data_IF_055078219192
#
_entry.id   IF_055078219192
#
_cell.length_a   1.000
_cell.length_b   1.000
_cell.length_c   1.000
_cell.angle_alpha   90.00
_cell.angle_beta   90.00
_cell.angle_gamma   90.00
#
_symmetry.space_group_name_H-M   'P 1'
#
loop_
_entity.id
_entity.type
_entity.pdbx_description
1 polymer ?
#
# COMPACT_ATOMS: atom_id res chain seq x y z
N UNK A 1 18.12 12.57 35.52
CA UNK A 1 17.34 12.63 34.71
C UNK A 1 16.30 11.75 33.99
N UNK A 2 15.27 11.33 33.65
CA UNK A 2 14.65 9.57 33.30
C UNK A 2 15.16 9.90 31.62
N UNK A 3 15.79 8.62 30.79
CA UNK A 3 15.62 8.76 29.23
C UNK A 3 14.10 8.94 29.06
N UNK A 4 14.15 9.88 27.75
CA UNK A 4 12.93 10.14 27.36
C UNK A 4 12.19 9.25 26.51
N UNK A 5 11.17 8.91 27.07
CA UNK A 5 10.20 7.69 26.54
C UNK A 5 10.84 7.89 24.87
N UNK A 6 10.21 6.48 24.35
CA UNK A 6 10.74 6.45 23.13
C UNK A 6 9.70 7.15 22.72
N UNK A 7 9.80 7.57 21.14
CA UNK A 7 8.51 8.45 20.30
C UNK A 7 7.73 7.16 19.31
N UNK A 8 6.37 7.54 19.63
CA UNK A 8 6.12 5.80 18.69
C UNK A 8 6.28 6.38 17.02
N UNK A 9 6.22 4.76 16.80
CA UNK A 9 6.31 4.92 15.35
C UNK A 9 5.23 4.60 14.90
N UNK A 10 5.04 5.46 13.28
CA UNK A 10 3.99 4.78 12.61
C UNK A 10 5.03 4.12 11.22
N UNK A 11 5.03 2.39 10.86
CA UNK A 11 5.09 1.66 10.02
C UNK A 11 4.50 1.59 8.42
N UNK A 12 5.60 1.93 7.76
CA UNK A 12 4.93 2.02 6.33
C UNK A 12 5.29 0.46 5.34
N UNK A 13 5.01 -0.59 5.46
CA UNK A 13 5.50 -1.21 4.32
C UNK A 13 5.08 -0.93 2.43
N UNK A 14 6.59 -1.16 1.79
CA UNK A 14 6.55 -0.66 0.65
C UNK A 14 6.85 0.87 0.72
N UNK A 15 7.38 1.63 1.81
CA UNK A 15 7.75 3.09 1.79
C UNK A 15 8.26 3.24 0.69
N UNK A 16 8.93 2.62 -0.23
CA UNK A 16 9.81 2.83 -1.74
C UNK A 16 8.71 2.89 -2.72
N UNK A 17 7.35 2.38 -2.50
CA UNK A 17 6.64 1.95 -3.97
C UNK A 17 5.90 3.19 -3.81
N UNK A 18 5.03 3.35 -5.10
CA UNK A 18 4.19 4.73 -5.58
C UNK A 18 3.22 4.69 -4.67
N UNK A 19 2.89 4.34 -3.82
CA UNK A 19 2.13 4.34 -2.68
C UNK A 19 2.61 4.85 -1.38
N UNK A 20 3.52 3.84 -1.26
CA UNK A 20 4.34 3.68 0.42
C UNK A 20 4.76 5.09 0.27
N UNK A 21 5.41 6.30 -0.63
CA UNK A 21 6.65 6.55 -0.73
C UNK A 21 5.95 8.04 -0.42
N UNK A 22 4.48 8.29 -0.58
CA UNK A 22 3.64 9.68 -0.58
C UNK A 22 3.21 9.18 1.11
N UNK A 23 2.54 8.00 1.20
CA UNK A 23 2.05 8.31 2.91
C UNK A 23 3.27 8.81 3.04
N UNK A 24 4.69 7.99 3.27
CA UNK A 24 5.67 8.13 4.21
C UNK A 24 5.97 9.90 3.99
N UNK A 25 5.86 10.62 3.00
CA UNK A 25 6.05 11.94 2.36
C UNK A 25 5.14 13.15 3.40
N UNK A 26 3.86 12.62 3.36
CA UNK A 26 3.09 13.23 3.90
C UNK A 26 3.01 12.74 5.01
N UNK A 27 3.51 11.63 5.87
CA UNK A 27 3.46 11.69 7.36
C UNK A 27 5.17 12.65 8.00
N UNK A 28 5.85 12.45 7.13
CA UNK A 28 7.01 13.53 7.60
C UNK A 28 6.77 15.18 7.63
N UNK A 29 5.62 15.36 6.54
CA UNK A 29 5.30 16.96 6.47
C UNK A 29 4.07 17.14 7.40
N UNK A 30 3.00 15.90 7.83
CA UNK A 30 1.86 16.27 8.92
C UNK A 30 2.19 17.11 10.12
N UNK A 31 1.36 18.15 10.42
CA UNK A 31 1.36 18.51 11.84
C UNK A 31 0.35 17.43 12.38
N UNK A 32 -0.20 16.61 11.83
CA UNK A 32 -0.60 15.32 13.07
C UNK A 32 -0.14 14.39 13.48
N UNK A 33 1.14 14.47 12.48
CA UNK A 33 1.82 13.14 12.44
C UNK A 33 3.14 13.32 13.07
N UNK A 34 3.20 15.21 13.48
CA UNK A 34 4.74 14.92 14.29
C UNK A 34 5.07 14.38 15.68
N UNK A 35 4.41 14.31 15.96
CA UNK A 35 5.02 12.90 17.41
C UNK A 35 5.69 11.72 16.82
N UNK A 36 5.57 11.24 16.00
CA UNK A 36 5.54 10.15 15.25
C UNK A 36 6.89 9.96 14.32
N UNK A 37 7.40 8.55 14.93
CA UNK A 37 9.00 8.22 13.94
C UNK A 37 8.23 7.52 12.90
N UNK A 38 8.68 7.75 11.62
CA UNK A 38 8.26 7.33 10.07
C UNK A 38 9.15 6.21 10.06
N UNK A 39 8.42 5.03 9.57
CA UNK A 39 9.31 3.20 9.17
C UNK A 39 9.35 3.73 8.22
N UNK A 40 9.85 4.08 7.24
CA UNK A 40 9.73 3.87 5.78
C UNK A 40 10.49 2.60 5.64
N UNK A 41 9.49 1.20 5.24
CA UNK A 41 10.16 -0.25 5.02
C UNK A 41 10.52 -0.64 3.65
N UNK A 42 11.55 -1.36 3.19
CA UNK A 42 11.53 -1.40 1.79
C UNK A 42 12.94 -2.12 1.63
N UNK A 43 13.06 -3.18 0.47
CA UNK A 43 14.13 -4.40 0.45
C UNK A 43 15.11 -3.37 -0.06
N UNK A 44 15.41 -2.17 0.14
CA UNK A 44 16.35 -1.26 -0.19
C UNK A 44 16.96 -0.20 1.37
N UNK A 45 15.87 -0.82 2.14
CA UNK A 45 15.95 0.29 3.31
C UNK A 45 17.27 0.74 4.60
N UNK A 46 17.81 0.00 4.36
CA UNK A 46 19.17 -0.19 5.16
C UNK A 46 20.36 1.06 4.15
N UNK A 47 20.12 0.75 2.60
CA UNK A 47 21.24 1.84 2.10
C UNK A 47 20.64 3.36 2.04
N UNK A 48 19.29 3.58 2.09
CA UNK A 48 18.68 4.91 1.91
C UNK A 48 19.20 5.66 3.16
N UNK A 49 19.79 5.04 4.16
CA UNK A 49 19.79 5.88 5.52
C UNK A 49 21.08 6.74 5.31
N UNK A 50 21.98 6.88 4.81
CA UNK A 50 23.32 7.38 4.65
C UNK A 50 23.24 8.76 3.90
N UNK A 51 21.44 9.42 3.23
CA UNK A 51 21.72 10.50 2.56
C UNK A 51 21.55 11.33 3.78
N UNK A 52 21.95 12.42 3.73
CA UNK A 52 21.54 13.35 4.34
C UNK A 52 20.82 14.35 4.18
N UNK A 53 19.78 14.19 3.41
CA UNK A 53 18.44 14.59 2.68
C UNK A 53 16.85 13.90 3.44
N UNK A 54 17.36 13.27 4.45
CA UNK A 54 16.08 12.45 4.73
C UNK A 54 15.76 13.33 5.82
N UNK A 55 14.46 13.46 5.90
CA UNK A 55 14.07 14.45 7.26
C UNK A 55 14.17 13.67 8.57
N UNK A 56 14.86 13.90 9.53
CA UNK A 56 15.64 13.84 10.63
C UNK A 56 13.95 12.48 11.48
N UNK A 57 13.13 12.97 10.78
CA UNK A 57 12.11 11.55 11.98
C UNK A 57 11.34 10.51 10.65
N UNK A 58 12.30 10.21 9.67
CA UNK A 58 11.87 9.33 8.51
C UNK A 58 13.61 8.10 8.84
N UNK A 59 13.05 6.70 9.47
CA UNK A 59 14.25 5.71 9.06
C UNK A 59 13.93 5.10 8.23
N UNK A 60 14.57 4.65 7.23
CA UNK A 60 14.84 3.51 5.90
C UNK A 60 14.92 2.26 6.75
N UNK A 61 13.72 1.29 7.09
CA UNK A 61 14.19 -0.11 7.25
C UNK A 61 14.06 -1.13 6.25
N UNK A 62 15.39 -2.03 6.22
CA UNK A 62 14.96 -3.12 5.72
C UNK A 62 14.05 -4.20 5.98
N UNK A 63 13.18 -4.65 5.15
CA UNK A 63 12.24 -5.85 5.10
C UNK A 63 12.05 -6.12 4.00
N UNK A 64 11.99 -7.50 3.44
CA UNK A 64 11.66 -8.16 2.38
C UNK A 64 10.54 -9.35 3.03
N UNK A 65 9.18 -9.36 2.25
CA UNK A 65 7.94 -10.40 2.32
C UNK A 65 9.03 -11.69 2.14
N UNK A 66 10.24 -12.38 1.48
CA UNK A 66 10.65 -13.59 0.58
C UNK A 66 11.73 -14.06 1.58
N UNK A 67 12.21 -12.91 2.71
CA UNK A 67 13.05 -13.05 3.65
C UNK A 67 12.10 -12.73 5.20
N UNK A 68 12.00 -13.94 5.79
CA UNK A 68 11.41 -14.05 7.36
C UNK A 68 12.16 -13.17 8.10
N UNK A 69 13.46 -13.63 8.23
CA UNK A 69 14.50 -12.99 8.99
C UNK A 69 14.46 -11.18 8.85
N UNK A 70 14.36 -10.64 8.10
CA UNK A 70 13.90 -9.39 7.72
C UNK A 70 12.56 -8.86 9.00
N UNK A 71 11.35 -9.21 9.07
CA UNK A 71 10.20 -8.96 9.75
C UNK A 71 10.40 -8.55 10.74
N UNK A 72 11.28 -8.78 12.10
CA UNK A 72 11.72 -7.98 13.12
C UNK A 72 12.44 -6.62 12.61
N UNK A 73 13.09 -6.80 11.74
CA UNK A 73 13.40 -5.19 12.02
C UNK A 73 13.05 -3.89 12.00
N UNK A 74 11.32 -3.79 11.89
CA UNK A 74 10.71 -2.79 11.94
C UNK A 74 10.59 -2.17 13.48
N UNK A 75 10.53 -3.20 14.48
CA UNK A 75 10.51 -3.34 15.91
C UNK A 75 11.98 -2.79 16.66
N UNK A 76 13.17 -3.38 15.80
CA UNK A 76 14.55 -3.06 16.19
C UNK A 76 14.40 -1.43 16.26
N UNK A 77 14.18 -0.72 14.78
CA UNK A 77 14.47 0.09 14.48
C UNK A 77 13.39 1.21 14.92
N UNK A 78 12.61 0.88 15.70
CA UNK A 78 11.13 1.68 16.95
C UNK A 78 11.97 2.11 17.65
N UNK A 79 12.78 0.92 18.65
CA UNK A 79 13.01 1.22 19.42
C UNK A 79 15.04 1.95 19.84
N UNK A 80 15.45 1.79 18.78
CA UNK A 80 16.91 2.45 18.81
C UNK A 80 16.74 4.46 19.00
N UNK A 81 17.17 4.65 19.91
CA UNK A 81 17.41 6.39 19.80
C UNK A 81 18.90 6.64 19.10
N UNK A 82 18.70 7.83 18.28
CA UNK A 82 19.58 8.23 17.31
C UNK A 82 20.75 8.69 18.22
N UNK A 83 21.59 7.83 19.04
CA UNK A 83 22.98 8.11 19.69
C UNK A 83 24.18 7.75 18.70
N UNK A 84 24.58 8.46 18.20
CA UNK A 84 25.85 8.25 17.52
C UNK A 84 26.94 7.03 17.95
N UNK A 85 26.58 6.15 17.75
CA UNK A 85 27.04 5.42 17.77
C UNK A 85 27.64 4.51 16.22
N UNK A 86 28.63 4.82 15.38
CA UNK A 86 29.49 3.86 14.68
C UNK A 86 29.78 2.64 14.96
N UNK A 87 28.73 1.36 15.10
CA UNK A 87 29.22 -0.02 15.16
C UNK A 87 28.53 -1.04 14.04
N UNK A 88 29.48 -1.69 13.40
CA UNK A 88 29.21 -3.04 12.76
C UNK A 88 28.80 -3.77 14.23
N UNK A 89 27.72 -4.51 13.92
CA UNK A 89 27.19 -5.68 14.50
C UNK A 89 27.01 -6.93 13.32
N UNK A 90 27.76 -8.05 13.71
CA UNK A 90 28.14 -9.14 13.13
C UNK A 90 26.34 -9.82 13.16
N UNK A 91 25.99 -10.52 12.62
CA UNK A 91 25.19 -11.62 13.08
C UNK A 91 25.34 -12.98 14.08
N UNK A 92 24.63 -13.06 14.62
CA UNK A 92 24.85 -14.48 15.41
C UNK A 92 24.04 -15.52 14.74
N UNK A 93 24.11 -16.55 14.73
CA UNK A 93 22.83 -17.66 13.89
C UNK A 93 23.68 -18.38 15.21
N UNK A 94 21.98 -18.87 15.55
CA UNK A 94 22.49 -20.92 16.23
C UNK A 94 22.50 -20.45 18.19
N UNK A 95 21.76 -20.91 18.72
CA UNK A 95 20.84 -22.30 18.98
C UNK A 95 19.87 -22.60 19.94
N UNK A 96 18.84 -23.47 19.46
CA UNK A 96 17.76 -23.48 20.47
C UNK A 96 18.59 -25.33 21.32
N UNK A 97 18.03 -25.71 21.99
CA UNK A 97 16.90 -26.59 22.20
C UNK A 97 15.40 -26.59 22.98
N UNK A 98 14.56 -26.99 22.95
CA UNK A 98 13.30 -27.41 23.33
C UNK A 98 12.56 -27.25 24.68
N UNK A 99 11.04 -27.31 24.58
CA UNK A 99 10.05 -27.23 25.06
C UNK A 99 9.69 -28.12 26.31
N UNK A 100 8.30 -28.02 27.15
CA UNK A 100 6.81 -28.31 26.52
C UNK A 100 5.98 -28.00 26.71
N UNK A 101 4.63 -28.40 26.40
CA UNK A 101 3.23 -28.06 26.34
C UNK A 101 2.87 -27.86 27.73
N UNK A 102 1.56 -26.90 27.97
CA UNK A 102 0.03 -27.94 28.07
C UNK A 102 -0.94 -26.87 27.00
N UNK A 103 -2.44 -27.38 26.86
CA UNK A 103 -3.28 -27.02 25.80
C UNK A 103 -4.78 -27.01 26.73
N UNK A 104 -5.31 -26.62 25.64
CA UNK A 104 -6.93 -26.68 25.87
C UNK A 104 -7.92 -25.47 26.04
N UNK A 105 -9.18 -24.77 25.27
CA UNK A 105 -9.79 -25.17 24.39
C UNK A 105 -11.36 -24.50 24.36
N UNK A 106 -11.83 -24.18 23.18
CA UNK A 106 -13.18 -23.90 23.20
C UNK A 106 -13.79 -22.62 23.78
N UNK A 107 -14.54 -22.26 22.04
CA UNK A 107 -15.93 -21.82 21.42
C UNK A 107 -16.73 -20.58 22.65
N UNK A 108 -17.37 -19.57 21.78
CA UNK A 108 -18.79 -19.41 21.79
C UNK A 108 -18.92 -17.97 22.38
N UNK A 109 -20.10 -17.47 21.07
CA UNK A 109 -20.55 -16.43 21.38
C UNK A 109 -21.55 -15.84 22.35
N UNK A 110 -21.69 -14.66 22.43
CA UNK A 110 -23.07 -14.25 23.81
C UNK A 110 -22.77 -12.61 23.90
N UNK A 111 -23.82 -11.71 23.49
CA UNK A 111 -23.80 -10.23 24.31
C UNK A 111 -24.10 -10.16 25.94
N UNK A 112 -23.68 -9.16 26.44
CA UNK A 112 -24.47 -8.13 27.56
C UNK A 112 -24.08 -8.23 28.67
N UNK A 113 -23.76 -6.39 29.08
CA UNK A 113 -23.29 -5.96 30.67
C UNK A 113 -23.56 -6.51 31.62
N UNK A 114 -22.77 -6.51 32.98
CA UNK A 114 -22.76 -5.24 33.84
C UNK A 114 -22.10 -5.54 35.32
N UNK A 115 -21.63 -4.85 35.75
CA UNK A 115 -21.04 -4.14 37.42
C UNK A 115 -20.42 -4.84 37.83
N UNK A 116 -19.00 -4.16 37.33
CA UNK A 116 -17.96 -4.29 38.29
C UNK A 116 -17.88 -4.67 39.78
N UNK A 117 -16.31 -5.49 40.07
CA UNK A 117 -15.60 -5.42 41.32
C UNK A 117 -14.39 -4.30 40.96
N UNK A 118 -13.63 -3.34 41.47
CA UNK A 118 -12.75 -2.79 41.03
C UNK A 118 -11.65 -3.64 41.48
N UNK A 119 -10.94 -4.03 40.07
CA UNK A 119 -9.30 -5.07 40.20
C UNK A 119 -8.59 -3.38 40.47
N UNK A 120 -7.03 -3.38 41.26
CA UNK A 120 -6.48 -2.78 41.66
C UNK A 120 -5.92 -2.55 40.14
N UNK A 121 -5.80 -1.27 39.50
CA UNK A 121 -5.29 -0.67 38.16
C UNK A 121 -4.37 -1.42 37.83
N UNK A 122 -4.09 -2.28 36.65
CA UNK A 122 -3.30 -2.57 35.83
C UNK A 122 -2.60 -1.19 35.11
N UNK A 123 -1.51 -1.46 35.35
CA UNK A 123 -0.64 -0.20 35.06
C UNK A 123 -0.22 -0.76 33.81
N UNK A 124 -1.44 0.64 32.98
CA UNK A 124 -1.88 0.64 31.25
C UNK A 124 0.13 0.44 31.02
N UNK A 125 -0.36 -0.89 29.78
CA UNK A 125 0.78 -1.52 29.08
C UNK A 125 1.53 -0.20 28.53
N UNK A 126 2.75 -0.19 28.57
CA UNK A 126 4.00 0.15 27.94
C UNK A 126 3.28 0.47 26.59
N UNK A 127 3.22 1.78 25.98
CA UNK A 127 2.66 2.35 24.70
C UNK A 127 3.42 1.47 23.33
N UNK A 128 3.24 0.62 22.96
CA UNK A 128 3.74 0.09 21.47
C UNK A 128 4.78 0.86 20.99
N UNK A 129 6.08 0.32 20.47
CA UNK A 129 7.21 1.40 20.03
C UNK A 129 6.66 1.51 18.69
N UNK A 130 5.95 0.56 17.88
CA UNK A 130 4.80 0.93 16.57
C UNK A 130 3.46 0.79 16.63
N UNK A 131 2.98 1.96 16.77
CA UNK A 131 1.55 2.14 17.01
C UNK A 131 0.71 1.66 16.00
N UNK A 132 1.03 1.85 14.64
CA UNK A 132 0.23 1.52 13.37
C UNK A 132 1.10 1.10 12.50
N UNK A 133 0.78 0.28 11.58
CA UNK A 133 1.21 -0.01 10.19
C UNK A 133 0.54 0.11 9.31
N UNK A 134 0.81 0.86 8.21
CA UNK A 134 0.19 0.20 6.84
C UNK A 134 0.97 -0.65 6.13
N UNK A 135 -0.35 -1.35 5.52
CA UNK A 135 0.21 -2.86 4.63
C UNK A 135 -0.17 -3.02 3.05
N UNK A 136 0.87 -3.64 2.50
CA UNK A 136 0.70 -3.81 1.18
C UNK A 136 1.38 -5.61 1.05
N UNK A 137 0.32 -6.14 0.35
CA UNK A 137 0.58 -7.81 -0.02
C UNK A 137 1.98 -7.83 -0.84
N UNK A 138 2.64 -8.30 -0.57
CA UNK A 138 3.93 -8.90 -1.71
C UNK A 138 3.21 -9.11 -3.35
N UNK A 139 3.86 -8.16 -4.31
CA UNK A 139 3.28 -8.27 -5.69
C UNK A 139 3.62 -9.52 -5.59
N UNK A 140 2.93 -10.53 -6.71
CA UNK A 140 3.26 -11.74 -7.60
C UNK A 140 3.27 -12.83 -6.36
N UNK A 141 2.94 -12.46 -5.42
CA UNK A 141 3.07 -14.09 -4.11
C UNK A 141 1.39 -14.32 -4.61
N UNK A 142 1.98 -15.71 -4.70
CA UNK A 142 1.04 -17.23 -4.43
C UNK A 142 0.10 -16.84 -2.78
N UNK A 143 1.21 -16.83 -2.10
CA UNK A 143 1.45 -16.92 -0.30
C UNK A 143 1.02 -15.82 0.06
N UNK A 144 0.75 -14.26 -0.52
CA UNK A 144 0.16 -13.30 -0.20
C UNK A 144 -0.14 -13.06 1.41
N UNK A 145 -1.68 -13.96 1.26
CA UNK A 145 -2.70 -13.86 2.95
C UNK A 145 -1.95 -14.58 3.53
N UNK A 146 -0.86 -15.47 3.43
CA UNK A 146 -0.66 -15.92 4.05
C UNK A 146 1.03 -15.53 4.99
N UNK A 147 1.93 -14.89 4.29
CA UNK A 147 2.99 -14.14 4.78
C UNK A 147 2.50 -12.88 5.70
N UNK A 148 1.13 -12.23 5.02
CA UNK A 148 0.25 -10.52 5.75
C UNK A 148 0.13 -11.31 7.23
N UNK A 149 -1.20 -12.46 7.50
CA UNK A 149 -1.21 -13.11 8.62
C UNK A 149 0.10 -13.50 9.52
N UNK A 150 1.45 -13.76 8.77
CA UNK A 150 2.12 -14.09 9.97
C UNK A 150 2.94 -12.99 10.22
N UNK A 151 3.34 -12.06 9.78
CA UNK A 151 3.46 -10.68 10.05
C UNK A 151 2.27 -9.78 10.68
N UNK A 152 1.18 -10.51 10.90
CA UNK A 152 0.20 -9.45 11.41
C UNK A 152 0.06 -10.01 12.60
N UNK A 153 0.74 -11.05 12.82
CA UNK A 153 0.57 -11.82 13.80
C UNK A 153 1.81 -11.83 14.98
N UNK A 154 2.99 -11.80 13.80
CA UNK A 154 4.18 -11.28 15.01
C UNK A 154 3.99 -9.15 15.38
N UNK A 155 3.24 -8.97 14.24
CA UNK A 155 3.16 -7.35 15.11
C UNK A 155 2.24 -7.16 16.08
N UNK A 156 1.52 -7.98 16.59
CA UNK A 156 0.36 -8.06 17.37
C UNK A 156 0.68 -8.05 18.60
N UNK A 157 1.95 -9.26 18.59
CA UNK A 157 2.54 -10.05 19.56
C UNK A 157 3.70 -8.73 19.81
N UNK A 158 4.02 -7.89 19.13
CA UNK A 158 4.71 -6.73 19.68
C UNK A 158 4.05 -5.47 19.94
N UNK A 159 2.83 -5.54 20.58
CA UNK A 159 1.68 -4.44 20.73
C UNK A 159 0.81 -3.56 19.35
N UNK A 160 1.57 -3.68 18.30
CA UNK A 160 0.64 -3.41 17.16
C UNK A 160 -0.79 -3.40 17.08
N UNK A 161 -1.65 -2.28 17.21
CA UNK A 161 -2.69 -2.27 17.29
C UNK A 161 -3.53 -2.14 16.06
N UNK A 162 -3.04 -1.33 15.42
CA UNK A 162 -3.86 -0.79 14.13
C UNK A 162 -3.40 -0.69 12.95
N UNK A 163 -4.05 -1.58 11.98
CA UNK A 163 -3.35 -1.96 10.60
C UNK A 163 -4.32 -1.30 9.95
N UNK A 164 -3.65 -0.85 8.66
CA UNK A 164 -3.97 -0.13 7.42
C UNK A 164 -3.67 -0.93 6.09
N UNK A 165 -4.86 -1.86 5.55
CA UNK A 165 -4.48 -2.46 4.61
C UNK A 165 -4.78 -2.17 3.16
N UNK A 166 -4.06 -1.89 2.25
CA UNK A 166 -3.98 -1.53 1.37
C UNK A 166 -4.48 -2.60 0.26
N UNK A 167 -5.61 -2.75 0.16
CA UNK A 167 -6.27 -4.13 -1.11
C UNK A 167 -6.46 -3.35 -2.43
N UNK A 168 -7.10 -4.24 -3.36
CA UNK A 168 -7.86 -3.75 -4.43
C UNK A 168 -9.21 -4.17 -4.74
N UNK A 169 -10.02 -3.59 -5.98
CA UNK A 169 -10.92 -3.82 -6.38
C UNK A 169 -11.68 -4.65 -6.82
N UNK A 170 -11.15 -6.04 -6.33
CA UNK A 170 -11.93 -7.42 -6.84
C UNK A 170 -12.45 -8.20 -5.31
N UNK A 171 -13.05 -8.25 -4.25
CA UNK A 171 -13.38 -8.78 -3.50
C UNK A 171 -14.33 -9.77 -3.63
N UNK A 172 -14.28 -10.87 -4.22
CA UNK A 172 -14.73 -12.38 -3.66
C UNK A 172 -13.25 -12.51 -2.94
N UNK A 173 -13.35 -13.71 -2.33
CA UNK A 173 -12.35 -14.50 -1.43
C UNK A 173 -11.71 -15.14 -2.62
N UNK A 174 -10.21 -14.72 -2.58
CA UNK A 174 -8.99 -15.32 -3.52
C UNK A 174 -9.38 -14.37 -4.88
N UNK A 175 -9.67 -13.40 -5.01
CA UNK A 175 -9.62 -12.09 -5.78
C UNK A 175 -8.35 -11.69 -6.00
N UNK A 176 -7.36 -12.03 -6.53
CA UNK A 176 -6.07 -11.35 -6.81
C UNK A 176 -6.12 -9.15 -6.96
N UNK A 177 -5.88 -8.77 -6.40
CA UNK A 177 -5.87 -7.20 -5.86
C UNK A 177 -5.39 -6.36 -7.23
N UNK A 178 -5.93 -5.92 -8.65
CA UNK A 178 -5.62 -5.00 -9.17
C UNK A 178 -6.47 -3.62 -9.01
N UNK A 179 -5.89 -2.70 -8.53
CA UNK A 179 -6.12 -1.27 -8.72
C UNK A 179 -5.46 -0.11 -9.69
N UNK A 180 -6.75 -0.21 -10.40
CA UNK A 180 -6.39 0.80 -11.96
C UNK A 180 -6.05 2.12 -10.90
N UNK A 181 -5.18 2.37 -10.85
CA UNK A 181 -4.54 3.68 -10.46
C UNK A 181 -4.01 4.71 -11.92
N UNK A 182 -3.98 5.69 -12.24
CA UNK A 182 -3.35 6.91 -12.97
C UNK A 182 -2.37 6.44 -12.78
N UNK A 183 -1.30 6.92 -12.08
CA UNK A 183 0.09 6.72 -12.33
C UNK A 183 0.68 5.27 -13.20
N UNK A 184 -0.09 4.45 -13.10
CA UNK A 184 -0.13 3.06 -13.90
C UNK A 184 0.49 3.15 -15.54
N UNK A 185 -0.01 4.39 -16.11
CA UNK A 185 -0.07 5.12 -17.33
C UNK A 185 1.65 5.64 -17.67
N UNK A 186 2.20 6.33 -16.21
CA UNK A 186 3.32 6.69 -16.11
C UNK A 186 4.65 5.97 -15.69
N UNK A 187 4.01 4.82 -15.04
CA UNK A 187 4.91 4.10 -14.54
C UNK A 187 5.44 2.68 -15.08
N UNK A 188 4.36 2.17 -15.93
CA UNK A 188 4.54 0.52 -16.13
C UNK A 188 4.82 0.67 -17.87
N UNK A 189 5.74 -0.14 -17.74
CA UNK A 189 6.85 -0.05 -19.40
C UNK A 189 5.70 -0.36 -20.56
N UNK A 190 4.84 -0.91 -20.06
CA UNK A 190 4.19 -1.45 -21.67
C UNK A 190 3.13 -0.12 -21.93
N UNK A 191 2.36 0.62 -20.60
CA UNK A 191 1.84 1.75 -21.05
C UNK A 191 2.36 2.66 -21.39
N UNK A 192 4.02 3.28 -20.42
CA UNK A 192 4.67 4.50 -21.10
C UNK A 192 5.59 4.22 -22.33
N UNK A 193 5.64 2.64 -22.77
CA UNK A 193 5.89 2.53 -24.13
C UNK A 193 5.36 3.09 -25.48
N UNK A 194 4.04 2.12 -25.59
CA UNK A 194 2.73 2.17 -26.10
C UNK A 194 2.12 3.70 -26.28
N UNK A 195 2.40 4.47 -25.28
CA UNK A 195 1.74 6.22 -25.50
C UNK A 195 2.69 6.80 -26.20
N UNK A 196 4.05 6.81 -25.70
CA UNK A 196 5.26 7.71 -25.88
C UNK A 196 5.79 7.39 -27.52
N UNK A 197 5.95 5.78 -27.56
CA UNK A 197 6.03 5.24 -29.15
C UNK A 197 5.21 4.78 -29.98
N UNK A 198 4.36 4.62 -29.92
CA UNK A 198 2.84 4.29 -30.72
C UNK A 198 1.67 5.01 -31.31
N UNK A 199 1.99 6.13 -30.15
CA UNK A 199 0.49 7.28 -29.66
C UNK A 199 -0.54 6.15 -29.28
N UNK A 200 -0.45 5.34 -28.70
CA UNK A 200 -1.62 3.79 -28.57
C UNK A 200 -1.56 3.87 -26.51
N UNK A 201 -2.93 3.15 -26.83
CA UNK A 201 -3.22 2.61 -25.50
C UNK A 201 -3.69 1.31 -25.67
N UNK A 202 -3.57 0.19 -25.32
CA UNK A 202 -4.06 -0.87 -25.05
C UNK A 202 -4.95 -1.56 -24.16
N UNK A 203 -6.17 -2.67 -24.57
CA UNK A 203 -6.82 -2.92 -23.66
C UNK A 203 -8.01 -3.93 -24.48
N UNK A 204 -7.98 -4.65 -23.30
CA UNK A 204 -9.78 -5.46 -23.70
C UNK A 204 -11.02 -5.21 -23.22
N UNK A 205 -10.99 -3.92 -23.05
CA UNK A 205 -12.47 -3.22 -21.53
C UNK A 205 -13.42 -2.75 -22.64
N UNK A 206 -13.67 -2.60 -23.91
CA UNK A 206 -14.33 -1.87 -24.82
C UNK A 206 -14.26 -0.50 -23.85
N UNK A 207 -15.80 -0.21 -24.44
CA UNK A 207 -16.24 1.44 -23.68
C UNK A 207 -15.96 1.43 -22.17
N UNK A 208 -15.99 0.00 -21.45
CA UNK A 208 -16.07 -0.17 -19.86
C UNK A 208 -15.53 1.17 -19.06
N UNK A 209 -16.02 1.88 -18.17
CA UNK A 209 -15.73 3.02 -17.70
C UNK A 209 -14.95 2.07 -16.06
N UNK A 210 -13.89 3.15 -15.64
CA UNK A 210 -13.13 2.84 -14.55
C UNK A 210 -13.24 4.22 -13.39
N UNK A 211 -13.31 4.02 -12.13
CA UNK A 211 -12.97 5.26 -11.55
C UNK A 211 -11.57 5.48 -11.33
N UNK A 212 -11.13 5.58 -12.27
CA UNK A 212 -9.28 5.93 -12.20
C UNK A 212 -8.74 6.43 -11.02
N UNK A 213 -8.40 5.86 -10.08
CA UNK A 213 -8.22 6.93 -8.36
C UNK A 213 -6.58 7.13 -8.85
N UNK A 214 -6.05 8.26 -8.07
CA UNK A 214 -4.58 8.79 -7.92
C UNK A 214 -3.70 7.96 -6.67
N UNK A 215 -2.75 7.58 -6.84
CA UNK A 215 -1.73 7.41 -5.43
C UNK A 215 -1.66 8.69 -4.66
N UNK A 216 -1.85 9.45 -5.05
CA UNK A 216 -1.68 10.93 -3.65
C UNK A 216 -3.53 10.80 -3.24
N UNK A 217 -4.48 10.60 -3.57
CA UNK A 217 -5.27 10.44 -2.96
C UNK A 217 -5.37 8.98 -2.02
N UNK A 218 -4.95 7.78 -2.54
CA UNK A 218 -5.03 6.15 -2.12
C UNK A 218 -4.23 7.05 -0.83
N UNK A 219 -2.92 7.66 -0.65
CA UNK A 219 -2.24 7.75 0.29
C UNK A 219 -2.46 8.94 1.21
N UNK A 220 -3.48 9.70 0.93
CA UNK A 220 -4.04 10.98 1.83
C UNK A 220 -5.31 9.56 2.78
N UNK A 221 -6.12 8.96 2.33
CA UNK A 221 -6.83 7.96 3.15
C UNK A 221 -6.15 7.57 3.81
N UNK A 222 -5.39 6.65 3.18
CA UNK A 222 -4.17 5.53 4.66
C UNK A 222 -3.82 6.75 5.52
N UNK A 223 -3.14 8.06 5.55
CA UNK A 223 -2.75 8.59 6.57
C UNK A 223 -3.24 8.88 7.65
N UNK A 224 -4.76 9.84 6.82
CA UNK A 224 -6.00 9.56 7.75
C UNK A 224 -6.59 8.50 8.57
N UNK A 225 -6.22 7.34 7.76
CA UNK A 225 -6.70 6.16 8.74
C UNK A 225 -5.35 5.65 9.91
N UNK A 226 -4.24 6.10 9.37
CA UNK A 226 -3.42 6.05 10.29
C UNK A 226 -3.13 6.75 11.57
N UNK A 227 -3.86 7.81 11.66
CA UNK A 227 -3.09 8.70 12.31
C UNK A 227 -4.54 9.41 12.72
N UNK A 228 -6.00 8.80 12.84
CA UNK A 228 -6.70 9.50 13.12
C UNK A 228 -7.31 8.97 14.92
N UNK A 229 -7.39 9.68 15.87
CA UNK A 229 -7.69 9.19 17.53
C UNK A 229 -8.47 8.21 17.40
N UNK A 230 -9.61 7.93 16.71
CA UNK A 230 -9.87 7.01 17.02
C UNK A 230 -10.21 6.14 15.67
N UNK A 231 -9.73 4.67 15.57
CA UNK A 231 -9.55 3.93 14.32
C UNK A 231 -11.31 3.91 13.89
N UNK A 232 -10.83 4.26 12.50
CA UNK A 232 -12.81 3.88 11.89
C UNK A 232 -12.74 2.95 11.90
N UNK A 233 -12.20 1.29 11.76
CA UNK A 233 -12.58 0.56 11.62
C UNK A 233 -13.34 -0.39 10.60
N UNK A 234 -13.25 0.33 9.44
CA UNK A 234 -13.71 0.38 8.50
C UNK A 234 -13.25 -0.11 7.04
N UNK A 235 -14.15 -0.41 6.13
CA UNK A 235 -13.26 -0.53 4.54
C UNK A 235 -13.75 0.26 3.80
N UNK A 236 -12.72 1.28 3.20
CA UNK A 236 -12.57 2.43 2.66
C UNK A 236 -12.89 2.18 0.92
N UNK A 237 -13.69 1.91 0.37
CA UNK A 237 -13.41 1.78 -1.50
C UNK A 237 -13.13 2.99 -2.05
N UNK A 238 -11.78 3.43 -2.05
CA UNK A 238 -11.15 4.57 -2.40
C UNK A 238 -11.23 4.60 -4.32
N UNK A 239 -12.29 5.46 -4.57
CA UNK A 239 -12.62 5.33 -6.64
C UNK A 239 -11.77 6.96 -6.41
N UNK A 240 -11.84 7.06 -7.84
CA UNK A 240 -11.16 8.01 -8.71
C UNK A 240 -12.42 8.91 -8.80
N UNK A 241 -12.37 10.51 -9.53
CA UNK A 241 -13.50 10.97 -9.34
C UNK A 241 -14.42 11.04 -10.74
N UNK A 242 -13.42 10.20 -11.63
CA UNK A 242 -14.05 10.02 -12.71
C UNK A 242 -14.41 9.02 -13.21
N UNK A 243 -15.45 8.55 -13.95
CA UNK A 243 -15.47 7.17 -14.76
C UNK A 243 -15.43 7.70 -15.68
N UNK A 244 -14.15 6.88 -16.43
CA UNK A 244 -13.26 6.73 -17.62
C UNK A 244 -13.29 5.73 -18.27
N UNK A 245 -13.23 5.76 -19.35
CA UNK A 245 -12.70 4.68 -20.74
C UNK A 245 -11.70 4.66 -20.63
N UNK A 246 -10.71 4.29 -21.23
CA UNK A 246 -9.83 3.57 -22.27
C UNK A 246 -9.52 5.00 -23.51
N UNK A 247 -10.69 4.93 -24.02
CA UNK A 247 -11.00 5.81 -25.42
C UNK A 247 -11.05 7.11 -24.97
N UNK A 248 -11.61 7.71 -23.67
CA UNK A 248 -11.78 8.81 -22.72
C UNK A 248 -10.32 9.35 -22.25
N UNK A 249 -9.76 8.31 -21.65
CA UNK A 249 -8.49 8.63 -21.33
C UNK A 249 -7.03 8.81 -22.83
N UNK A 250 -7.39 8.00 -23.84
CA UNK A 250 -6.93 8.36 -24.55
C UNK A 250 -7.12 9.67 -25.49
N UNK A 251 -8.09 10.33 -25.14
CA UNK A 251 -8.62 11.66 -25.70
C UNK A 251 -8.09 12.97 -25.06
N UNK A 252 -8.26 12.45 -23.63
CA UNK A 252 -7.30 13.23 -22.58
C UNK A 252 -5.69 13.43 -23.10
N UNK A 253 -5.41 12.26 -23.08
CA UNK A 253 -3.88 12.76 -23.41
C UNK A 253 -3.71 12.86 -25.06
N UNK A 254 -4.76 12.82 -25.34
CA UNK A 254 -4.25 13.69 -27.20
C UNK A 254 -4.34 15.35 -26.88
N UNK A 255 -5.25 16.01 -25.81
CA UNK A 255 -4.97 17.17 -25.59
C UNK A 255 -4.07 17.78 -25.18
N UNK A 256 -3.27 16.99 -23.93
CA UNK A 256 -2.04 17.34 -22.91
C UNK A 256 -1.20 17.05 -23.76
N UNK A 257 -1.00 16.04 -24.79
CA UNK A 257 0.24 15.48 -25.67
C UNK A 257 0.34 16.71 -26.82
N UNK A 258 -0.46 17.12 -27.47
CA UNK A 258 -0.63 17.50 -28.73
C UNK A 258 -0.86 16.60 -30.10
N UNK A 259 -0.83 15.54 -29.50
CA UNK A 259 -0.68 14.65 -30.76
C UNK A 259 -1.45 13.54 -30.44
N UNK A 260 -2.16 12.96 -31.48
CA UNK A 260 -3.60 11.84 -31.42
C UNK A 260 -3.05 10.20 -30.56
N UNK A 261 -3.75 10.53 -29.80
CA UNK A 261 -3.66 9.22 -29.11
C UNK A 261 -4.99 8.35 -29.02
N UNK A 262 -4.49 6.82 -29.48
CA UNK A 262 -5.76 6.09 -29.82
C UNK A 262 -5.87 4.70 -28.76
N UNK A 263 -7.03 5.11 -28.36
CA UNK A 263 -7.37 3.38 -27.61
C UNK A 263 -7.42 2.46 -28.45
N UNK A 264 -7.07 1.44 -28.47
CA UNK A 264 -7.33 0.47 -29.50
C UNK A 264 -7.62 -1.24 -28.67
N UNK A 265 -8.79 -1.23 -28.85
CA UNK A 265 -9.58 -2.00 -27.50
C UNK A 265 -9.00 -4.06 -28.52
N UNK A 266 -8.93 -4.47 -27.63
CA UNK A 266 -7.76 -5.93 -28.83
C UNK A 266 -9.04 -6.66 -28.21
N UNK A 267 -8.89 -8.00 -28.99
CA UNK A 267 -9.36 -9.20 -28.59
C UNK A 267 -8.88 -9.66 -27.30
N UNK A 268 -9.79 -10.43 -26.38
CA UNK A 268 -8.89 -11.03 -25.31
C UNK A 268 -7.74 -12.02 -25.65
N UNK A 269 -7.45 -12.25 -26.66
CA UNK A 269 -6.34 -13.66 -27.19
C UNK A 269 -5.46 -12.82 -27.68
N UNK A 270 -5.49 -11.71 -28.40
CA UNK A 270 -4.61 -10.45 -28.94
C UNK A 270 -4.15 -10.12 -27.31
N UNK A 271 -4.41 -9.56 -26.56
CA UNK A 271 -3.90 -9.09 -24.90
C UNK A 271 -3.32 -9.89 -24.25
N UNK A 272 -3.75 -11.09 -24.49
CA UNK A 272 -3.31 -12.09 -23.72
C UNK A 272 -1.72 -12.25 -24.08
N UNK A 273 -1.92 -12.25 -25.77
CA UNK A 273 -0.59 -12.26 -26.44
C UNK A 273 0.64 -11.29 -25.97
N UNK A 274 -0.01 -9.98 -26.24
CA UNK A 274 0.48 -8.75 -25.99
C UNK A 274 1.00 -9.09 -24.80
N UNK A 275 0.70 -9.63 -23.60
CA UNK A 275 1.60 -9.59 -21.96
C UNK A 275 2.12 -10.69 -22.33
N UNK A 276 1.99 -12.15 -22.78
CA UNK A 276 3.20 -12.79 -23.19
C UNK A 276 4.39 -12.48 -23.92
N UNK A 277 3.98 -11.21 -24.47
CA UNK A 277 5.45 -10.97 -25.59
C UNK A 277 5.66 -9.56 -24.78
N UNK A 278 5.82 -9.55 -23.22
CA UNK A 278 6.52 -8.76 -22.54
C UNK A 278 6.94 -9.75 -21.24
N UNK A 279 6.93 -10.82 -21.78
CA UNK A 279 7.34 -12.14 -20.51
C UNK A 279 6.34 -12.50 -19.23
N UNK A 280 5.48 -11.84 -19.64
CA UNK A 280 4.43 -11.94 -18.56
C UNK A 280 3.44 -13.70 -18.44
N UNK A 281 3.63 -14.50 -17.32
CA UNK A 281 3.64 -15.61 -17.70
C UNK A 281 2.15 -15.92 -17.81
N UNK A 282 1.96 -17.44 -18.80
CA UNK A 282 0.53 -17.53 -19.56
C UNK A 282 -0.88 -16.99 -18.59
N UNK A 283 -0.36 -18.39 -17.65
CA UNK A 283 -1.83 -18.27 -16.52
C UNK A 283 -2.20 -16.60 -15.74
N UNK A 284 -1.16 -15.81 -15.49
CA UNK A 284 -1.53 -14.59 -15.04
C UNK A 284 -1.85 -13.84 -16.24
N UNK A 285 -1.20 -13.73 -17.53
CA UNK A 285 -2.07 -13.41 -19.08
C UNK A 285 -3.19 -13.32 -18.58
N UNK A 286 -3.58 -14.42 -18.76
CA UNK A 286 -4.87 -14.87 -18.93
C UNK A 286 -6.07 -14.13 -18.44
N UNK A 287 -4.96 -14.32 -16.86
CA UNK A 287 -5.78 -13.66 -15.71
C UNK A 287 -6.29 -12.28 -15.51
N UNK A 288 -5.07 -11.25 -16.20
CA UNK A 288 -5.14 -10.01 -16.53
C UNK A 288 -6.41 -9.34 -17.87
N UNK A 289 -5.68 -10.50 -18.29
CA UNK A 289 -7.28 -10.18 -19.83
C UNK A 289 -8.46 -10.45 -19.37
N UNK A 290 -8.92 -11.36 -18.40
CA UNK A 290 -10.03 -11.52 -18.21
C UNK A 290 -10.54 -10.37 -17.27
N UNK A 291 -9.36 -10.06 -16.13
CA UNK A 291 -9.73 -8.50 -15.50
C UNK A 291 -9.99 -7.65 -16.55
N UNK A 292 -9.93 -6.86 -17.53
CA UNK A 292 -9.63 -6.53 -18.48
C UNK A 292 -11.10 -6.70 -19.46
N UNK A 293 -11.67 -7.65 -19.34
CA UNK A 293 -12.91 -7.99 -20.32
C UNK A 293 -14.16 -8.19 -19.28
N UNK A 294 -13.96 -8.41 -18.00
CA UNK A 294 -14.82 -7.67 -17.11
C UNK A 294 -15.23 -6.63 -16.95
N UNK A 295 -14.24 -5.56 -17.24
CA UNK A 295 -14.57 -4.23 -16.86
C UNK A 295 -15.38 -3.62 -18.70
N UNK A 296 -15.47 -4.53 -19.41
CA UNK A 296 -16.78 -4.24 -20.49
C UNK A 296 -18.04 -4.30 -20.14
N UNK A 297 -18.22 -5.03 -19.33
CA UNK A 297 -19.47 -5.77 -18.46
C UNK A 297 -19.68 -4.61 -17.06
N UNK A 298 -19.13 -3.66 -17.11
CA UNK A 298 -19.13 -2.92 -16.08
C UNK A 298 -18.90 -3.12 -14.27
N UNK A 299 -17.62 -4.27 -14.35
CA UNK A 299 -17.46 -4.74 -13.43
C UNK A 299 -16.66 -3.46 -12.11
N UNK A 300 -16.19 -2.67 -12.85
CA UNK A 300 -15.71 -1.54 -12.33
C UNK A 300 -16.62 0.27 -11.91
N UNK A 301 -17.86 -0.15 -12.68
CA UNK A 301 -18.58 1.25 -12.80
C UNK A 301 -19.50 1.48 -11.90
N UNK A 302 -18.45 2.18 -10.60
CA UNK A 302 -18.84 2.79 -9.55
C UNK A 302 -18.39 3.69 -9.31
N UNK A 303 -19.11 4.52 -8.10
CA UNK A 303 -18.75 6.17 -8.05
C UNK A 303 -18.76 6.34 -6.67
N UNK A 304 -18.35 7.29 -5.51
CA UNK A 304 -18.64 7.42 -4.56
C UNK A 304 -17.57 8.74 -3.88
N UNK A 305 -17.83 9.12 -2.73
CA UNK A 305 -17.24 10.50 -2.09
C UNK A 305 -16.38 10.16 -1.22
N UNK A 306 -15.84 9.35 -0.77
CA UNK A 306 -15.06 8.49 -0.25
C UNK A 306 -14.24 9.46 0.40
N UNK A 307 -12.88 10.08 -0.93
CA UNK A 307 -11.84 10.81 -1.03
C UNK A 307 -12.51 11.85 -0.10
N UNK A 308 -13.63 12.60 -0.46
CA UNK A 308 -13.56 14.11 -0.17
C UNK A 308 -13.98 13.83 1.50
N UNK A 309 -14.73 12.48 2.25
CA UNK A 309 -15.54 12.48 2.96
C UNK A 309 -14.14 12.30 3.90
N UNK A 310 -13.15 11.59 3.90
CA UNK A 310 -11.88 11.41 4.71
C UNK A 310 -11.04 12.32 4.87
N UNK A 311 -10.91 12.65 3.67
CA UNK A 311 -9.49 13.84 3.32
C UNK A 311 -10.01 15.32 3.68
N UNK A 312 -11.41 15.70 3.50
CA UNK A 312 -11.74 17.11 3.44
C UNK A 312 -11.29 17.85 1.89
N UNK A 313 -10.54 17.10 1.41
CA UNK A 313 -10.31 17.45 -0.60
C UNK A 313 -10.26 16.72 -1.26
N UNK A 314 -11.03 17.77 -2.73
CA UNK A 314 -11.76 17.19 -4.12
C UNK A 314 -10.20 15.75 -4.11
N UNK A 315 -10.85 14.63 -4.79
CA UNK A 315 -9.92 13.97 -5.35
C UNK A 315 -9.31 14.26 -6.52
N UNK A 316 -8.52 13.83 -6.96
CA UNK A 316 -7.19 13.99 -8.27
C UNK A 316 -8.27 13.81 -9.54
N UNK A 317 -8.14 14.39 -10.70
CA UNK A 317 -8.65 13.84 -12.03
C UNK A 317 -7.49 13.76 -12.74
N UNK A 318 -7.49 12.53 -14.10
CA UNK A 318 -7.11 12.31 -14.57
C UNK A 318 -6.29 13.59 -15.63
N UNK A 319 -7.10 14.34 -15.84
CA UNK A 319 -6.38 15.65 -16.93
C UNK A 319 -5.13 15.90 -15.81
N UNK A 320 -5.31 16.62 -14.61
CA UNK A 320 -4.35 16.92 -13.79
C UNK A 320 -3.11 16.22 -13.43
N UNK A 321 -3.05 14.87 -13.45
CA UNK A 321 -2.30 13.62 -13.59
C UNK A 321 -1.43 14.32 -14.82
N UNK A 322 -2.04 13.87 -15.82
CA UNK A 322 -1.35 13.71 -17.06
C UNK A 322 -0.80 14.70 -17.32
N UNK A 323 -1.39 16.03 -17.04
CA UNK A 323 -0.47 17.13 -17.69
C UNK A 323 0.76 17.12 -16.56
N UNK A 324 1.18 16.97 -15.17
CA UNK A 324 1.67 16.58 -14.42
C UNK A 324 3.26 15.48 -14.69
N UNK A 325 2.80 14.64 -15.69
CA UNK A 325 3.60 13.44 -15.70
C UNK A 325 3.96 13.27 -17.19
N UNK A 326 3.06 14.70 -18.31
CA UNK A 326 3.57 14.51 -19.47
C UNK A 326 4.46 14.56 -19.60
N UNK A 327 6.14 14.45 -19.54
CA UNK A 327 7.60 14.60 -20.06
C UNK A 327 7.79 13.10 -19.91
N UNK A 328 7.02 12.04 -19.54
CA UNK A 328 7.23 10.60 -19.66
C UNK A 328 6.97 9.95 -20.97
N UNK A 329 5.62 10.67 -21.58
CA UNK A 329 5.50 10.36 -22.90
C UNK A 329 5.94 11.59 -24.42
N UNK A 330 6.15 12.44 -23.68
CA UNK A 330 7.23 13.43 -24.83
C UNK A 330 8.39 12.68 -25.18
#
# INVERSE_FOLDING_TARGET
MAAPSPQPAILVLGGTGTVGSRIVERLASSPEARQYVILAASRNGDRLNNNNNNPSRVRHVHFDWHNPGTWTNPFIYATTTNSSSRNTAANPLSSSPSAPLLAAAAAAAGAAAAAAAAEPAEEEPAPPAIRAAYLIAPPGALDADRRLADFIDLARARGVRRFVLQSASALEPGGRPWAARTQNFATQPAHVRAIRDESKIYSATGDGKIPWVSADDIAAVAVRALTNPTPPNTDYLVLGPELLSYGEIADILTEVLGRKIVHVDLAPAELEERYQGFGVPGDYSKMLTAMDTSIKFGAENRTNDVILAVTGSAPRRFRDFAESAKGVWQ
#
